data_IF_612337277376
#
_entry.id   IF_612337277376
#
_cell.length_a   1.000
_cell.length_b   1.000
_cell.length_c   1.000
_cell.angle_alpha   90.00
_cell.angle_beta   90.00
_cell.angle_gamma   90.00
#
_symmetry.space_group_name_H-M   'P 1'
#
loop_
_entity.id
_entity.type
_entity.pdbx_description
1 polymer ?
#
# COMPACT_ATOMS: atom_id res chain seq x y z
N UNK A 1 27.28 -15.48 -10.67
CA UNK A 1 27.57 -14.78 -9.72
C UNK A 1 26.42 -14.53 -8.22
N UNK A 2 27.25 -14.48 -6.90
CA UNK A 2 26.53 -14.76 -5.78
C UNK A 2 25.83 -13.53 -5.53
N UNK A 3 24.01 -14.09 -5.10
CA UNK A 3 23.09 -13.38 -4.75
C UNK A 3 23.26 -12.79 -3.49
N UNK A 4 24.31 -12.61 -3.23
CA UNK A 4 24.43 -12.65 -1.62
C UNK A 4 23.96 -10.93 -1.30
N UNK A 5 22.72 -10.85 -0.59
CA UNK A 5 22.55 -9.45 -0.28
C UNK A 5 23.33 -8.86 0.98
N UNK A 6 23.92 -9.71 1.46
CA UNK A 6 25.58 -9.28 2.51
C UNK A 6 26.61 -8.07 1.69
N UNK A 7 26.74 -6.99 2.20
CA UNK A 7 28.19 -5.94 1.71
C UNK A 7 27.16 -4.68 2.44
N UNK A 8 28.27 -3.87 2.02
CA UNK A 8 27.99 -2.41 2.62
C UNK A 8 28.02 -1.74 1.12
N UNK A 9 26.64 -0.99 1.45
CA UNK A 9 26.76 0.21 0.44
C UNK A 9 26.82 1.50 0.86
N UNK A 10 26.95 2.59 -0.02
CA UNK A 10 27.19 3.91 0.45
C UNK A 10 26.91 4.70 -1.14
N UNK A 11 25.66 5.16 -0.66
CA UNK A 11 24.93 6.42 -2.25
C UNK A 11 25.90 7.59 -1.71
N UNK A 12 25.28 8.27 -2.53
CA UNK A 12 25.31 9.61 -2.65
C UNK A 12 24.99 10.52 -1.41
N UNK A 13 23.86 10.29 -1.13
CA UNK A 13 22.84 10.71 -0.47
C UNK A 13 21.78 9.82 0.31
N UNK A 14 21.43 9.12 1.67
CA UNK A 14 20.79 8.73 2.33
C UNK A 14 19.45 9.34 2.96
N UNK A 15 18.08 8.74 2.73
CA UNK A 15 17.15 9.63 3.50
C UNK A 15 17.32 8.93 5.35
N UNK A 16 17.04 9.24 5.97
CA UNK A 16 17.78 8.81 7.07
C UNK A 16 16.21 9.01 8.55
N UNK A 17 15.29 9.37 7.71
CA UNK A 17 14.21 9.68 8.36
C UNK A 17 13.84 11.06 8.51
N UNK A 18 14.79 11.90 8.89
CA UNK A 18 14.41 13.23 8.60
C UNK A 18 14.71 14.49 7.39
N UNK A 19 15.91 14.20 7.06
CA UNK A 19 16.97 14.41 5.90
C UNK A 19 17.45 13.61 4.91
N UNK A 20 18.11 13.55 3.87
CA UNK A 20 18.94 13.28 3.43
C UNK A 20 20.68 13.67 4.03
N UNK A 21 21.57 12.92 3.90
CA UNK A 21 22.14 13.08 4.39
C UNK A 21 23.80 12.00 4.02
N UNK A 22 24.58 12.85 3.75
CA UNK A 22 25.88 12.06 2.90
C UNK A 22 26.49 11.42 3.55
N UNK A 23 27.13 10.48 2.80
CA UNK A 23 28.52 9.58 3.70
C UNK A 23 28.21 8.87 4.68
N UNK A 24 26.45 8.37 4.74
CA UNK A 24 25.97 7.31 5.25
C UNK A 24 25.64 6.01 4.50
N UNK A 25 26.78 5.20 5.52
CA UNK A 25 27.14 3.43 4.83
C UNK A 25 26.09 2.87 5.73
N UNK A 26 25.69 2.01 4.97
CA UNK A 26 24.94 0.73 4.89
C UNK A 26 25.01 -0.35 5.13
N UNK A 27 24.86 -1.18 5.99
CA UNK A 27 26.05 -2.61 6.12
C UNK A 27 24.40 -3.39 6.10
N UNK A 28 24.61 -4.82 5.56
CA UNK A 28 23.16 -5.59 5.13
C UNK A 28 23.93 -6.82 5.73
N UNK A 29 23.23 -7.58 6.71
CA UNK A 29 23.29 -9.13 6.22
C UNK A 29 23.25 -10.21 5.57
N UNK A 30 23.65 -11.53 5.26
CA UNK A 30 23.63 -12.33 4.64
C UNK A 30 21.29 -12.32 4.52
N UNK A 31 20.72 -12.08 6.09
CA UNK A 31 19.34 -12.20 5.90
C UNK A 31 18.83 -11.42 5.12
N UNK A 32 19.70 -10.08 4.54
CA UNK A 32 18.99 -9.16 3.62
C UNK A 32 18.31 -7.99 4.75
N UNK A 33 19.16 -8.09 5.81
CA UNK A 33 18.42 -7.01 7.04
C UNK A 33 19.36 -5.95 7.05
N UNK A 34 18.99 -4.66 7.42
CA UNK A 34 20.25 -3.17 7.56
C UNK A 34 20.72 -3.97 9.36
N UNK A 35 22.11 -4.11 8.81
CA UNK A 35 22.46 -4.75 10.09
C UNK A 35 22.77 -3.12 11.16
N UNK A 36 23.50 -2.53 9.90
CA UNK A 36 23.79 -1.21 10.59
C UNK A 36 24.03 0.06 9.88
N UNK A 37 23.44 1.05 10.33
CA UNK A 37 23.53 2.30 9.76
C UNK A 37 24.78 3.14 10.40
N UNK A 38 26.19 3.63 9.83
CA UNK A 38 27.08 4.29 10.13
C UNK A 38 26.91 5.62 9.44
N UNK A 39 26.81 6.95 10.26
CA UNK A 39 27.05 7.83 10.03
C UNK A 39 28.76 8.58 9.68
N UNK A 40 28.49 9.63 8.96
CA UNK A 40 29.92 10.35 8.94
C UNK A 40 30.43 10.86 10.21
N UNK A 41 31.59 10.92 10.71
CA UNK A 41 32.09 11.18 12.09
C UNK A 41 31.52 10.17 13.11
N UNK A 42 30.70 9.21 13.06
CA UNK A 42 30.80 8.22 14.03
C UNK A 42 32.07 7.29 14.08
N UNK A 43 32.95 7.56 14.85
CA UNK A 43 34.17 6.95 15.53
C UNK A 43 34.30 5.42 15.14
N UNK A 44 35.57 4.49 14.34
CA UNK A 44 35.37 3.12 13.90
C UNK A 44 35.27 2.93 15.30
N UNK A 45 33.85 1.98 15.35
CA UNK A 45 34.08 0.51 16.55
C UNK A 45 35.39 0.41 16.96
N UNK A 46 36.59 -0.24 17.76
CA UNK A 46 37.06 -0.91 18.08
C UNK A 46 36.71 -2.23 17.49
N UNK A 47 37.61 -2.78 16.52
CA UNK A 47 37.41 -4.56 15.81
C UNK A 47 36.22 -4.40 14.32
N UNK A 48 35.81 -3.86 14.05
CA UNK A 48 35.50 -3.65 12.37
C UNK A 48 36.41 -3.88 11.28
N UNK A 49 36.85 -5.22 10.65
CA UNK A 49 37.62 -5.13 9.46
C UNK A 49 36.01 -5.10 8.37
N UNK A 50 35.66 -3.78 8.29
CA UNK A 50 34.32 -3.43 7.89
C UNK A 50 34.79 -3.95 6.19
N UNK A 51 34.56 -4.52 5.05
CA UNK A 51 34.63 -4.88 4.30
C UNK A 51 34.40 -3.28 3.15
N UNK A 52 34.85 -3.29 2.39
CA UNK A 52 34.94 -1.54 1.68
C UNK A 52 33.05 -1.58 1.40
N UNK A 53 32.54 -0.74 1.46
CA UNK A 53 31.05 -0.37 0.98
C UNK A 53 31.07 0.00 -0.51
N UNK A 54 30.22 -0.80 -1.32
CA UNK A 54 30.31 -0.48 -2.83
C UNK A 54 29.59 0.99 -2.78
N UNK A 55 30.18 1.44 -3.54
CA UNK A 55 29.96 3.12 -3.66
C UNK A 55 28.49 3.23 -4.20
N UNK A 56 27.72 3.75 -4.62
CA UNK A 56 26.68 4.10 -5.27
C UNK A 56 26.50 5.89 -5.87
N UNK A 57 27.00 5.99 -7.23
CA UNK A 57 27.25 7.42 -7.32
C UNK A 57 26.12 8.27 -8.20
N UNK A 58 26.12 8.99 -7.72
CA UNK A 58 25.01 9.77 -8.22
C UNK A 58 23.68 9.02 -7.26
N UNK A 59 23.07 8.65 -6.57
CA UNK A 59 22.23 7.47 -6.12
C UNK A 59 21.76 8.78 -4.62
N UNK A 60 20.59 8.81 -4.85
CA UNK A 60 19.86 8.79 -3.55
C UNK A 60 19.42 7.69 -2.77
N UNK A 61 19.37 7.12 -1.76
CA UNK A 61 18.55 6.27 -1.28
C UNK A 61 17.13 6.71 -0.58
N UNK A 62 15.98 6.38 -1.07
CA UNK A 62 14.71 6.49 -0.09
C UNK A 62 14.53 5.03 0.87
N UNK A 63 13.82 4.50 1.76
CA UNK A 63 13.04 3.29 1.95
C UNK A 63 12.04 2.52 0.99
N UNK A 64 12.32 1.47 0.77
CA UNK A 64 11.04 1.26 -0.57
C UNK A 64 9.43 1.58 0.34
N UNK A 65 8.92 2.13 -0.67
CA UNK A 65 7.58 2.77 -0.70
C UNK A 65 6.89 1.03 -0.60
N UNK A 66 5.44 1.57 -0.22
CA UNK A 66 4.63 0.09 0.53
C UNK A 66 3.28 0.67 0.02
N UNK A 67 2.74 -0.23 -0.45
CA UNK A 67 1.22 0.06 -1.35
C UNK A 67 0.38 -0.52 -0.43
N UNK A 68 -0.32 0.25 0.55
CA UNK A 68 -0.84 -0.80 1.34
C UNK A 68 -2.43 -1.27 1.16
N UNK A 69 -2.68 -0.89 -0.05
CA UNK A 69 -4.14 -1.37 -1.13
C UNK A 69 -4.02 -1.50 -2.66
N UNK A 70 -4.17 -2.68 -2.70
CA UNK A 70 -4.28 -3.50 -4.39
C UNK A 70 -5.26 -3.77 -4.28
N UNK A 71 -5.57 -4.17 -5.72
CA UNK A 71 -6.39 -5.17 -6.59
C UNK A 71 -5.55 -5.91 -8.07
N UNK A 72 -4.80 -6.11 -7.83
CA UNK A 72 -4.12 -6.73 -8.81
C UNK A 72 -4.76 -6.97 -9.78
N UNK A 73 -5.63 -8.10 -10.00
CA UNK A 73 -6.72 -8.63 -11.11
C UNK A 73 -7.21 -7.06 -12.23
N UNK A 74 -7.62 -6.17 -11.35
CA UNK A 74 -7.90 -4.78 -11.99
C UNK A 74 -7.00 -4.15 -13.07
N UNK A 75 -6.32 -4.75 -12.85
CA UNK A 75 -5.11 -3.95 -14.15
C UNK A 75 -5.54 -4.15 -15.55
N UNK A 76 -6.21 -5.39 -15.48
CA UNK A 76 -6.79 -5.86 -16.75
C UNK A 76 -8.13 -4.67 -17.32
N UNK A 77 -8.79 -3.58 -16.32
CA UNK A 77 -9.62 -2.61 -16.56
C UNK A 77 -9.06 -1.37 -17.40
N UNK A 78 -7.84 -0.88 -17.40
CA UNK A 78 -6.66 -0.44 -17.91
C UNK A 78 -7.48 0.25 -19.15
N UNK A 79 -7.65 1.06 -19.50
CA UNK A 79 -8.36 2.17 -20.66
C UNK A 79 -9.84 1.50 -20.52
N UNK A 80 -10.26 0.85 -19.99
CA UNK A 80 -12.15 -0.03 -20.10
C UNK A 80 -12.87 1.13 -19.33
N UNK A 81 -12.01 1.41 -18.41
CA UNK A 81 -13.21 2.08 -17.54
C UNK A 81 -13.35 3.81 -17.49
N UNK A 82 -12.43 4.49 -18.55
CA UNK A 82 -12.50 5.82 -19.27
C UNK A 82 -13.29 5.99 -20.21
N UNK A 83 -14.30 4.68 -20.80
CA UNK A 83 -15.23 5.38 -21.72
C UNK A 83 -16.66 4.95 -21.10
N UNK A 84 -16.91 5.86 -21.44
CA UNK A 84 -18.55 6.15 -20.56
C UNK A 84 -20.03 5.97 -22.12
N UNK A 85 -20.53 5.44 -22.36
CA UNK A 85 -21.66 5.49 -23.42
C UNK A 85 -22.28 6.46 -23.23
N UNK A 86 -22.16 7.58 -21.84
CA UNK A 86 -23.25 8.84 -21.64
C UNK A 86 -22.49 9.46 -20.98
N UNK A 87 -22.67 10.62 -20.98
CA UNK A 87 -22.37 11.95 -20.03
C UNK A 87 -22.57 11.16 -18.44
N UNK A 88 -22.01 11.10 -17.67
CA UNK A 88 -21.67 10.87 -16.27
C UNK A 88 -21.56 9.41 -15.48
N UNK A 89 -20.90 8.67 -16.53
CA UNK A 89 -20.04 7.75 -15.74
C UNK A 89 -20.15 7.73 -15.08
N UNK A 90 -20.12 6.86 -13.90
CA UNK A 90 -20.03 6.77 -12.35
C UNK A 90 -19.07 5.48 -12.13
N UNK A 91 -18.90 5.58 -11.11
CA UNK A 91 -18.62 3.79 -9.80
C UNK A 91 -19.71 2.94 -10.41
N UNK A 92 -20.53 3.04 -10.69
CA UNK A 92 -21.60 1.73 -10.86
C UNK A 92 -21.61 1.20 -12.60
N UNK A 93 -21.62 2.31 -13.47
CA UNK A 93 -20.82 1.84 -14.68
C UNK A 93 -19.41 0.74 -14.78
N UNK A 94 -18.45 1.84 -14.36
CA UNK A 94 -17.19 0.99 -14.00
C UNK A 94 -17.22 -0.87 -13.09
N UNK A 95 -18.00 -0.35 -12.17
CA UNK A 95 -18.37 -1.66 -11.59
C UNK A 95 -18.82 -2.58 -12.36
N UNK A 96 -19.89 -2.62 -13.49
CA UNK A 96 -20.31 -3.27 -14.01
C UNK A 96 -19.60 -4.35 -15.38
N UNK A 97 -18.18 -3.00 -15.47
CA UNK A 97 -17.12 -3.94 -16.69
C UNK A 97 -16.03 -4.37 -16.04
N UNK A 98 -15.79 -4.52 -14.53
CA UNK A 98 -15.22 -5.43 -13.44
C UNK A 98 -15.61 -6.68 -13.57
N UNK A 99 -16.98 -6.72 -13.04
CA UNK A 99 -17.99 -7.79 -13.38
C UNK A 99 -17.38 -8.48 -14.58
N UNK A 100 -17.45 -7.73 -15.73
CA UNK A 100 -17.64 -8.08 -17.04
C UNK A 100 -15.56 -8.63 -17.43
N UNK A 101 -15.04 -8.42 -16.25
CA UNK A 101 -13.68 -9.20 -16.30
C UNK A 101 -13.98 -10.26 -15.59
N UNK A 102 -14.02 -10.25 -14.50
CA UNK A 102 -13.97 -11.15 -13.42
C UNK A 102 -14.79 -12.58 -14.01
N UNK A 103 -15.79 -12.30 -14.75
CA UNK A 103 -16.52 -13.51 -15.39
C UNK A 103 -15.72 -14.38 -16.32
N UNK A 104 -14.26 -13.86 -16.80
CA UNK A 104 -13.35 -13.97 -17.77
C UNK A 104 -12.11 -14.64 -17.33
N UNK A 105 -11.95 -14.45 -16.10
CA UNK A 105 -10.75 -14.80 -15.65
C UNK A 105 -11.08 -15.92 -15.47
N UNK A 106 -9.91 -17.06 -15.66
CA UNK A 106 -8.79 -17.93 -15.51
C UNK A 106 -7.76 -18.02 -14.38
N UNK A 107 -6.94 -19.10 -13.96
CA UNK A 107 -5.89 -18.97 -13.07
C UNK A 107 -4.76 -18.19 -14.06
N UNK A 108 -4.72 -18.67 -15.20
CA UNK A 108 -3.04 -18.27 -16.14
C UNK A 108 -3.64 -16.78 -16.21
N UNK A 109 -4.59 -16.26 -16.51
CA UNK A 109 -5.32 -14.67 -16.49
C UNK A 109 -5.26 -13.98 -15.32
N UNK A 110 -5.25 -14.64 -14.40
CA UNK A 110 -5.25 -14.10 -12.66
C UNK A 110 -3.59 -14.18 -12.79
N UNK A 111 -3.11 -14.89 -13.20
CA UNK A 111 -1.72 -14.78 -12.61
C UNK A 111 -0.43 -13.42 -13.42
N UNK A 112 -1.22 -13.82 -14.54
CA UNK A 112 -0.40 -12.64 -15.58
C UNK A 112 -1.12 -11.61 -15.19
N UNK A 113 -1.96 -10.89 -15.06
CA UNK A 113 -2.59 -10.00 -14.53
C UNK A 113 -1.80 -9.04 -13.56
N UNK A 114 -1.81 -10.09 -12.28
CA UNK A 114 -0.86 -10.05 -10.96
C UNK A 114 0.21 -9.85 -11.27
N UNK A 115 1.27 -10.71 -11.67
CA UNK A 115 2.51 -10.51 -11.54
C UNK A 115 2.55 -9.31 -12.98
N UNK A 116 2.09 -8.82 -13.73
CA UNK A 116 2.22 -7.62 -14.63
C UNK A 116 2.04 -6.47 -13.94
N UNK A 117 1.24 -6.46 -12.93
CA UNK A 117 0.80 -5.59 -11.57
C UNK A 117 1.81 -5.77 -10.43
N UNK A 118 2.51 -6.58 -10.28
CA UNK A 118 3.52 -6.68 -8.89
C UNK A 118 4.91 -6.03 -9.53
N UNK A 119 4.98 -6.37 -10.99
CA UNK A 119 6.83 -5.71 -11.89
C UNK A 119 6.28 -4.32 -12.32
N UNK A 120 5.27 -4.23 -12.04
CA UNK A 120 5.16 -2.67 -12.83
C UNK A 120 5.74 -1.95 -10.96
N UNK A 121 5.07 -2.32 -10.16
CA UNK A 121 5.22 -1.96 -8.77
C UNK A 121 6.73 -2.02 -8.66
N UNK A 122 7.25 -3.41 -8.57
CA UNK A 122 8.66 -2.78 -8.51
C UNK A 122 9.49 -2.03 -9.44
N UNK A 123 8.85 -1.67 -10.45
CA UNK A 123 9.85 -0.34 -11.31
C UNK A 123 9.37 0.42 -10.73
N UNK A 124 8.41 0.95 -10.15
CA UNK A 124 7.33 2.30 -9.50
C UNK A 124 8.36 2.45 -8.08
N UNK A 125 9.06 1.66 -7.24
CA UNK A 125 10.17 1.88 -6.30
C UNK A 125 9.25 0.84 -5.21
N UNK A 126 7.87 0.14 -5.58
CA UNK A 126 7.07 -0.38 -4.23
C UNK A 126 7.47 -1.94 -3.94
N UNK A 127 8.37 -2.05 -2.79
CA UNK A 127 8.60 -2.96 -2.49
C UNK A 127 7.73 -3.96 -1.33
N UNK A 128 7.05 -3.62 -1.15
CA UNK A 128 5.83 -4.47 -0.14
C UNK A 128 4.65 -3.74 -0.75
N UNK A 129 3.53 -4.80 -0.94
CA UNK A 129 2.22 -4.25 -1.28
C UNK A 129 1.30 -5.12 -0.23
N UNK A 130 -0.35 -4.57 0.02
CA UNK A 130 -1.35 -5.21 0.86
C UNK A 130 -1.86 -5.62 -0.53
N UNK A 131 -2.29 -6.64 -0.74
CA UNK A 131 -3.11 -7.34 -1.52
C UNK A 131 -4.77 -7.22 -1.08
N UNK A 132 -5.27 -6.66 -1.19
CA UNK A 132 -7.04 -7.16 -0.94
C UNK A 132 -7.58 -7.72 -1.73
N UNK A 133 -7.85 -9.15 -1.47
CA UNK A 133 -8.28 -10.04 -2.36
C UNK A 133 -9.33 -10.17 -2.09
N UNK A 134 -10.22 -10.22 -2.92
CA UNK A 134 -11.85 -11.03 -2.62
C UNK A 134 -11.71 -11.93 -4.20
N UNK A 135 -11.03 -11.62 -4.81
CA UNK A 135 -11.41 -12.78 -6.29
C UNK A 135 -11.28 -14.63 -5.75
N UNK A 136 -11.58 -15.03 -4.91
CA UNK A 136 -11.25 -16.01 -4.62
C UNK A 136 -11.60 -17.82 -5.68
N UNK A 137 -12.61 -17.88 -6.13
CA UNK A 137 -12.79 -19.23 -6.52
C UNK A 137 -12.71 -18.80 -8.27
N UNK A 138 -12.08 -19.85 -8.56
CA UNK A 138 -12.23 -20.01 -10.41
C UNK A 138 -13.44 -20.62 -10.57
N UNK A 139 -14.41 -21.76 -9.88
CA UNK A 139 -15.43 -22.67 -9.92
C UNK A 139 -16.15 -22.07 -8.12
N UNK A 140 -17.34 -20.95 -8.88
CA UNK A 140 -18.24 -20.66 -7.55
C UNK A 140 -18.62 -21.57 -6.93
N UNK A 141 -19.34 -22.65 -7.72
CA UNK A 141 -19.98 -23.43 -7.15
C UNK A 141 -19.09 -24.87 -6.44
N UNK A 142 -17.96 -24.85 -6.76
CA UNK A 142 -16.70 -25.57 -5.91
C UNK A 142 -16.67 -25.01 -4.75
N UNK A 143 -16.43 -23.83 -4.89
CA UNK A 143 -16.11 -22.92 -3.50
C UNK A 143 -14.30 -23.13 -3.44
N UNK A 144 -13.51 -23.38 -4.28
CA UNK A 144 -12.50 -24.01 -4.66
C UNK A 144 -11.10 -22.93 -4.11
N UNK A 145 -11.44 -22.07 -3.59
CA UNK A 145 -10.21 -20.83 -3.12
C UNK A 145 -9.03 -20.66 -4.01
N UNK A 146 -8.94 -21.42 -5.52
CA UNK A 146 -8.19 -21.68 -6.31
C UNK A 146 -7.34 -20.13 -6.41
N UNK A 147 -7.73 -19.09 -6.53
CA UNK A 147 -7.41 -17.79 -7.49
C UNK A 147 -6.25 -16.92 -5.64
N UNK A 148 -6.67 -17.80 -4.43
CA UNK A 148 -5.54 -17.34 -3.40
C UNK A 148 -3.94 -17.57 -3.98
N UNK A 149 -3.69 -18.93 -4.02
CA UNK A 149 -2.74 -19.48 -4.19
C UNK A 149 -2.11 -18.45 -5.50
N UNK A 150 -2.76 -18.40 -6.90
CA UNK A 150 -1.98 -17.89 -7.42
C UNK A 150 -1.85 -16.69 -7.15
N UNK A 151 -2.57 -15.85 -6.79
CA UNK A 151 -1.94 -14.02 -6.52
C UNK A 151 -0.16 -14.69 -5.80
N UNK A 152 -0.36 -15.72 -5.00
CA UNK A 152 0.75 -15.60 -3.68
C UNK A 152 1.96 -15.99 -4.95
N UNK A 153 1.50 -16.94 -5.85
CA UNK A 153 2.58 -17.38 -6.92
C UNK A 153 3.08 -16.13 -7.96
N UNK A 154 2.32 -15.50 -8.14
CA UNK A 154 2.72 -14.34 -8.94
C UNK A 154 3.94 -13.38 -8.26
N UNK A 155 3.23 -12.96 -6.80
CA UNK A 155 4.08 -12.25 -6.23
C UNK A 155 5.36 -12.55 -5.78
N UNK A 156 5.93 -13.96 -5.33
CA UNK A 156 7.06 -14.79 -5.21
C UNK A 156 7.72 -14.31 -6.64
N UNK A 157 7.15 -14.45 -8.06
CA UNK A 157 8.11 -14.17 -9.44
C UNK A 157 8.17 -13.12 -9.56
N UNK A 158 7.50 -11.72 -8.81
CA UNK A 158 7.82 -10.56 -9.10
C UNK A 158 8.50 -10.15 -8.10
N UNK A 159 9.44 -10.83 -7.40
CA UNK A 159 10.37 -10.96 -5.73
C UNK A 159 9.63 -9.23 -5.29
N UNK A 160 8.37 -9.28 -5.15
CA UNK A 160 7.49 -8.44 -4.35
C UNK A 160 7.28 -8.90 -2.89
N UNK A 161 7.54 -8.32 -1.76
CA UNK A 161 6.58 -8.66 -0.15
C UNK A 161 5.01 -8.48 -0.13
N UNK A 162 4.84 -9.77 0.08
CA UNK A 162 3.09 -9.23 0.44
C UNK A 162 2.67 -9.64 1.50
N UNK A 163 1.10 -9.09 1.58
CA UNK A 163 0.51 -9.34 2.48
C UNK A 163 -0.42 -9.84 1.79
N UNK A 164 -1.37 -10.82 1.68
CA UNK A 164 -2.12 -11.15 1.26
C UNK A 164 -3.20 -11.16 1.80
N UNK A 165 -4.38 -9.92 1.80
CA UNK A 165 -5.70 -9.57 2.57
C UNK A 165 -6.72 -10.88 2.17
N UNK A 166 -6.76 -11.51 2.84
CA UNK A 166 -8.00 -12.18 2.58
C UNK A 166 -9.31 -11.70 2.44
N UNK A 167 -9.94 -11.62 2.36
CA UNK A 167 -11.99 -11.08 2.56
C UNK A 167 -12.46 -11.81 2.60
N UNK A 168 -13.16 -11.33 3.76
CA UNK A 168 -14.54 -12.18 3.92
C UNK A 168 -15.83 -11.00 2.64
N UNK A 169 -16.70 -11.32 2.25
CA UNK A 169 -18.00 -11.22 1.09
C UNK A 169 -19.01 -12.02 0.71
N UNK A 170 -19.93 -11.60 2.37
CA UNK A 170 -21.19 -12.54 2.22
C UNK A 170 -22.24 -11.93 1.52
N UNK A 171 -22.27 -11.22 0.77
CA UNK A 171 -23.44 -10.05 0.49
C UNK A 171 -23.35 -8.89 -0.76
N UNK A 172 -24.16 -9.38 -1.60
CA UNK A 172 -24.21 -8.15 -2.57
C UNK A 172 -24.87 -6.92 -2.23
N UNK A 173 -25.00 -6.78 -1.27
CA UNK A 173 -25.63 -5.99 -0.52
C UNK A 173 -26.58 -6.15 0.64
N UNK A 174 -26.50 -5.24 1.29
CA UNK A 174 -27.33 -5.49 2.87
C UNK A 174 -28.65 -6.52 2.32
N UNK A 175 -29.38 -7.65 3.21
CA UNK A 175 -30.11 -7.94 2.93
C UNK A 175 -29.98 -9.06 1.51
N UNK A 176 -29.33 -8.18 0.32
CA UNK A 176 -29.07 -9.02 -0.70
C UNK A 176 -28.03 -10.68 -1.38
N UNK A 177 -28.40 -11.46 -1.84
CA UNK A 177 -27.58 -12.14 -1.98
C UNK A 177 -26.54 -12.26 -3.16
N UNK A 178 -25.07 -13.02 -2.99
CA UNK A 178 -24.45 -13.18 -4.30
C UNK A 178 -25.22 -13.23 -5.39
N UNK A 179 -24.90 -12.57 -6.73
CA UNK A 179 -25.22 -12.29 -7.84
C UNK A 179 -24.17 -12.66 -8.92
N UNK A 180 -24.45 -13.29 -10.16
CA UNK A 180 -23.28 -14.03 -11.29
C UNK A 180 -21.74 -13.99 -10.57
N UNK A 181 -20.81 -12.95 -11.08
CA UNK A 181 -19.68 -12.48 -10.79
C UNK A 181 -19.42 -12.51 -9.39
N UNK A 182 -19.96 -11.82 -8.54
CA UNK A 182 -20.11 -12.01 -7.21
C UNK A 182 -19.51 -13.05 -6.19
N UNK A 183 -20.02 -14.42 -6.74
CA UNK A 183 -20.23 -15.49 -6.61
C UNK A 183 -18.84 -16.14 -6.49
N UNK A 184 -17.89 -15.83 -7.36
CA UNK A 184 -16.82 -16.07 -7.38
C UNK A 184 -15.88 -14.98 -5.81
N UNK A 185 -16.61 -14.38 -5.41
CA UNK A 185 -15.74 -13.56 -4.02
C UNK A 185 -16.27 -14.26 -2.38
N UNK A 186 -17.56 -15.26 -2.62
CA UNK A 186 -17.86 -16.03 -1.91
C UNK A 186 -16.90 -16.04 -0.94
N UNK A 187 -17.16 -15.89 0.39
CA UNK A 187 -16.50 -15.91 1.94
C UNK A 187 -17.69 -15.31 2.79
N UNK A 188 -18.67 -16.72 3.32
CA UNK A 188 -20.01 -15.90 3.73
C UNK A 188 -20.03 -15.52 5.63
N UNK A 189 -18.92 -16.34 6.29
CA UNK A 189 -18.52 -16.40 7.44
C UNK A 189 -16.78 -15.93 8.19
N UNK A 190 -16.80 -15.53 9.03
CA UNK A 190 -15.57 -15.20 9.76
C UNK A 190 -14.90 -16.52 9.63
N UNK A 191 -15.82 -17.15 10.04
CA UNK A 191 -14.96 -18.84 10.78
C UNK A 191 -14.14 -19.49 9.21
N UNK A 192 -14.73 -19.30 8.17
CA UNK A 192 -14.71 -19.46 6.65
C UNK A 192 -13.49 -18.95 6.15
N UNK A 193 -13.78 -17.68 6.37
CA UNK A 193 -12.11 -16.58 5.98
C UNK A 193 -11.16 -17.66 7.30
N UNK A 194 -10.97 -17.50 8.40
CA UNK A 194 -9.83 -17.63 9.23
C UNK A 194 -9.58 -19.46 8.59
N UNK A 195 -10.22 -20.45 8.94
CA UNK A 195 -10.16 -21.63 7.95
C UNK A 195 -8.95 -21.41 6.79
N UNK A 196 -9.62 -20.73 6.06
CA UNK A 196 -8.74 -20.34 4.55
C UNK A 196 -7.69 -19.77 4.58
N UNK A 197 -7.29 -18.57 5.90
CA UNK A 197 -5.90 -18.09 6.38
C UNK A 197 -5.36 -19.22 6.85
N UNK A 198 -5.79 -19.84 7.47
CA UNK A 198 -4.75 -20.71 8.35
C UNK A 198 -4.40 -22.11 7.17
N UNK A 199 -4.90 -22.29 6.35
CA UNK A 199 -4.82 -23.50 5.43
C UNK A 199 -3.49 -22.79 4.38
N UNK A 200 -3.80 -21.15 3.74
CA UNK A 200 -2.60 -20.63 3.26
C UNK A 200 -1.05 -20.36 3.80
N UNK A 201 -1.51 -20.07 5.22
CA UNK A 201 -0.32 -19.88 6.10
C UNK A 201 0.45 -20.94 6.03
N UNK A 202 -0.02 -22.94 6.28
CA UNK A 202 0.78 -23.53 5.62
C UNK A 202 1.27 -23.71 4.33
N UNK A 203 1.13 -22.85 3.54
CA UNK A 203 1.43 -23.09 1.75
C UNK A 203 2.46 -21.87 1.47
N UNK A 204 2.76 -20.75 2.34
CA UNK A 204 3.59 -19.66 2.29
C UNK A 204 4.53 -20.22 1.59
N UNK A 205 5.27 -19.31 0.21
CA UNK A 205 6.18 -20.13 -0.32
C UNK A 205 7.67 -19.48 0.27
N UNK A 206 7.42 -18.13 1.06
CA UNK A 206 8.69 -18.05 1.39
C UNK A 206 8.28 -16.79 2.63
N UNK A 207 7.96 -17.40 3.89
CA UNK A 207 7.30 -16.76 4.82
C UNK A 207 8.01 -15.10 5.37
N UNK A 208 9.43 -14.86 4.84
CA UNK A 208 10.56 -13.90 4.80
C UNK A 208 9.57 -12.28 4.02
N UNK A 209 9.53 -12.83 2.82
CA UNK A 209 8.03 -12.07 1.82
C UNK A 209 7.10 -12.32 1.48
N UNK A 210 6.33 -13.03 2.06
CA UNK A 210 4.90 -13.77 2.26
C UNK A 210 4.03 -13.39 3.31
N UNK A 211 3.28 -12.91 3.77
CA UNK A 211 2.57 -12.96 5.30
C UNK A 211 0.45 -13.03 4.54
N UNK A 212 -0.03 -12.77 5.68
CA UNK A 212 -1.71 -12.88 5.38
C UNK A 212 -2.35 -11.75 6.42
N UNK A 213 -3.17 -11.57 5.77
CA UNK A 213 -3.99 -10.89 7.06
C UNK A 213 -5.61 -10.66 6.12
N UNK A 214 -6.59 -10.30 6.84
CA UNK A 214 -8.19 -10.55 6.57
C UNK A 214 -8.28 -8.82 6.55
N UNK A 215 -9.69 -9.39 5.40
CA UNK A 215 -10.83 -8.06 5.01
C UNK A 215 -12.24 -8.66 5.44
N UNK A 216 -12.85 -7.39 6.11
CA UNK A 216 -14.02 -7.26 5.56
C UNK A 216 -14.03 -6.32 4.66
N UNK A 217 -14.86 -7.16 3.37
CA UNK A 217 -14.49 -6.27 1.97
C UNK A 217 -15.29 -4.83 2.29
N UNK A 218 -16.62 -4.68 3.01
CA UNK A 218 -17.55 -3.55 3.18
C UNK A 218 -18.57 -3.42 4.20
N UNK A 219 -19.10 -2.58 4.81
CA UNK A 219 -20.14 -2.82 5.43
C UNK A 219 -21.78 -2.85 4.77
N UNK A 220 -21.39 -3.16 3.61
CA UNK A 220 -22.58 -3.20 2.42
C UNK A 220 -22.38 -4.66 2.23
N UNK A 221 -21.29 -5.81 2.75
CA UNK A 221 -20.86 -6.93 1.66
C UNK A 221 -20.90 -7.32 3.00
N UNK A 222 -20.69 -7.32 4.16
CA UNK A 222 -20.11 -7.77 5.57
C UNK A 222 -21.18 -7.33 6.56
N UNK A 223 -21.90 -8.26 6.98
CA UNK A 223 -22.81 -7.31 8.07
C UNK A 223 -22.09 -6.84 9.48
N UNK A 224 -22.63 -5.85 10.24
CA UNK A 224 -21.78 -5.40 11.11
C UNK A 224 -21.13 -6.44 12.32
N UNK A 225 -22.21 -7.71 12.85
CA UNK A 225 -21.59 -8.76 13.80
C UNK A 225 -20.40 -9.43 13.00
N UNK A 226 -19.80 -9.76 12.38
CA UNK A 226 -19.18 -10.52 11.39
C UNK A 226 -17.95 -9.77 11.36
N UNK A 227 -18.02 -8.26 10.89
CA UNK A 227 -17.08 -7.18 11.01
C UNK A 227 -16.24 -7.43 12.54
N UNK A 228 -17.19 -7.27 13.46
CA UNK A 228 -16.73 -7.18 15.09
C UNK A 228 -16.02 -8.72 15.10
N UNK A 229 -16.72 -9.86 14.74
CA UNK A 229 -15.75 -11.18 14.38
C UNK A 229 -14.65 -11.12 14.07
N UNK A 230 -14.47 -10.23 13.04
CA UNK A 230 -13.48 -10.89 11.95
C UNK A 230 -12.43 -9.67 12.67
N UNK A 231 -12.97 -8.92 13.34
CA UNK A 231 -11.30 -8.02 14.09
C UNK A 231 -10.95 -8.18 15.32
N UNK A 232 -12.09 -8.62 15.98
CA UNK A 232 -11.32 -9.48 17.30
C UNK A 232 -10.90 -10.81 17.16
N UNK A 233 -10.83 -11.12 16.60
CA UNK A 233 -9.79 -12.51 15.44
C UNK A 233 -8.65 -12.18 14.85
N UNK A 234 -8.75 -11.10 14.37
CA UNK A 234 -7.79 -10.63 13.66
C UNK A 234 -6.86 -9.96 15.10
N UNK A 235 -7.23 -9.16 15.66
CA UNK A 235 -6.30 -8.29 16.68
C UNK A 235 -5.39 -9.84 17.73
N UNK A 236 -6.66 -10.75 17.81
CA UNK A 236 -5.81 -11.73 18.53
C UNK A 236 -4.70 -12.86 17.85
N UNK A 237 -4.76 -12.70 16.72
CA UNK A 237 -4.49 -13.53 16.05
C UNK A 237 -2.49 -12.19 15.44
N UNK A 238 -2.65 -10.96 15.78
CA UNK A 238 -1.79 -10.01 15.17
C UNK A 238 -1.66 -9.96 14.30
N UNK A 239 -3.13 -10.11 13.20
CA UNK A 239 -2.73 -9.80 11.93
C UNK A 239 -3.33 -8.38 11.10
N UNK A 240 -3.21 -7.68 10.26
CA UNK A 240 -4.12 -6.61 9.83
C UNK A 240 -5.21 -6.68 9.41
N UNK A 241 -6.25 -6.10 9.81
CA UNK A 241 -7.61 -6.12 9.08
C UNK A 241 -8.00 -4.77 8.17
N UNK A 242 -8.52 -4.95 6.73
CA UNK A 242 -8.23 -3.66 6.16
C UNK A 242 -10.26 -3.85 5.52
N UNK A 243 -10.93 -2.92 5.47
CA UNK A 243 -12.28 -2.57 4.79
C UNK A 243 -12.16 -1.39 4.03
N UNK A 244 -13.00 -1.26 3.02
CA UNK A 244 -13.48 -0.23 1.87
C UNK A 244 -14.57 0.43 3.23
N UNK A 245 -14.52 2.47 3.31
CA UNK A 245 -15.45 3.16 4.00
C UNK A 245 -15.28 3.63 3.56
N UNK A 246 -17.01 4.36 2.96
CA UNK A 246 -17.55 5.47 2.68
C UNK A 246 -17.13 6.17 1.17
N UNK A 247 -16.41 4.97 0.36
CA UNK A 247 -16.04 5.32 -0.93
C UNK A 247 -16.82 5.99 -1.41
N UNK A 248 -18.37 5.46 -1.46
CA UNK A 248 -19.33 5.92 -2.30
C UNK A 248 -20.65 6.58 -1.65
N UNK A 249 -21.29 7.51 -1.92
CA UNK A 249 -22.21 7.90 -1.58
C UNK A 249 -23.55 7.04 -1.13
N UNK A 250 -23.84 6.56 -2.23
CA UNK A 250 -24.54 5.32 -2.16
C UNK A 250 -24.37 4.18 -1.34
N UNK A 251 -23.26 3.68 -0.61
CA UNK A 251 -23.08 2.75 0.05
C UNK A 251 -23.33 3.89 1.66
N UNK A 252 -23.36 4.70 1.48
CA UNK A 252 -23.61 5.47 3.09
C UNK A 252 -25.31 5.16 2.60
N UNK A 253 -26.55 5.88 1.98
CA UNK A 253 -27.52 5.23 1.79
C UNK A 253 -28.33 4.45 2.20
N UNK A 254 -27.18 3.27 1.58
CA UNK A 254 -27.46 1.59 2.10
C UNK A 254 -27.53 0.95 3.34
N UNK A 255 -26.20 1.33 4.15
CA UNK A 255 -26.23 1.31 5.13
C UNK A 255 -26.71 2.18 6.43
N UNK A 256 -27.26 3.61 6.27
CA UNK A 256 -28.24 3.65 6.74
C UNK A 256 -29.86 3.51 6.73
N UNK A 257 -29.96 3.08 5.48
CA UNK A 257 -31.12 2.29 5.47
C UNK A 257 -31.62 1.07 6.32
N UNK A 258 -30.28 0.66 6.14
CA UNK A 258 -29.99 -1.27 6.47
C UNK A 258 -29.91 -0.97 8.26
N UNK A 259 -28.95 -0.14 8.48
CA UNK A 259 -28.54 -0.54 10.30
C UNK A 259 -29.17 1.05 11.04
N UNK A 260 -29.46 2.07 10.38
CA UNK A 260 -30.06 3.80 10.87
C UNK A 260 -28.94 4.40 11.00
N UNK A 261 -27.23 3.63 10.41
CA UNK A 261 -25.61 4.67 10.73
C UNK A 261 -25.34 4.30 9.54
N UNK A 262 -24.54 5.16 9.72
CA UNK A 262 -23.11 5.19 8.68
C UNK A 262 -22.26 4.63 8.89
N UNK A 263 -21.19 3.73 7.45
CA UNK A 263 -20.65 2.96 8.12
C UNK A 263 -19.63 3.47 9.18
N UNK A 264 -18.70 4.32 9.22
CA UNK A 264 -18.01 4.77 9.79
C UNK A 264 -18.55 4.85 11.15
N UNK A 265 -19.70 5.68 11.39
CA UNK A 265 -20.20 5.50 12.91
C UNK A 265 -20.55 3.78 13.57
N UNK A 266 -20.85 2.76 12.72
CA UNK A 266 -20.82 1.39 13.31
C UNK A 266 -19.72 0.98 13.38
N UNK A 267 -18.38 1.28 12.73
CA UNK A 267 -17.01 0.80 13.15
C UNK A 267 -16.46 1.17 13.92
N UNK A 268 -16.91 2.69 14.62
CA UNK A 268 -16.41 3.22 16.26
C UNK A 268 -17.24 2.51 16.51
N UNK A 269 -18.43 2.23 16.98
CA UNK A 269 -19.13 1.69 18.02
C UNK A 269 -18.59 0.29 18.27
N UNK A 270 -18.26 -0.83 17.26
CA UNK A 270 -17.66 -2.03 16.98
C UNK A 270 -16.25 -1.68 18.01
N UNK A 271 -15.35 -0.70 17.75
CA UNK A 271 -14.33 0.00 19.29
C UNK A 271 -15.18 0.25 20.38
N UNK A 272 -15.87 0.48 21.02
CA UNK A 272 -16.22 1.05 22.20
C UNK A 272 -16.25 -0.58 22.99
N UNK A 273 -15.34 -0.12 23.74
CA UNK A 273 -14.92 -1.26 24.75
C UNK A 273 -13.91 -1.83 24.89
N UNK A 274 -12.82 -1.30 23.63
CA UNK A 274 -12.04 -2.42 23.84
C UNK A 274 -10.33 -1.78 24.15
N UNK A 275 -10.86 -1.24 24.94
CA UNK A 275 -9.44 -0.29 25.64
C UNK A 275 -8.52 0.66 25.19
N UNK A 276 -7.35 1.31 25.12
CA UNK A 276 -7.05 2.25 24.68
C UNK A 276 -6.93 2.60 23.41
N UNK A 277 -6.82 1.53 22.86
CA UNK A 277 -6.65 1.79 21.31
C UNK A 277 -7.36 0.29 20.58
N UNK A 278 -8.80 0.94 20.91
CA UNK A 278 -10.17 -0.23 20.32
C UNK A 278 -9.94 -0.79 18.62
N UNK A 279 -9.08 -0.20 17.66
CA UNK A 279 -9.47 -0.33 16.36
C UNK A 279 -7.95 -0.20 16.26
N UNK A 280 -6.89 -0.15 16.75
CA UNK A 280 -5.45 -1.08 16.46
C UNK A 280 -5.65 -1.82 15.30
N UNK A 281 -4.57 -2.20 14.47
CA UNK A 281 -4.92 -3.25 13.86
C UNK A 281 -6.00 -3.29 12.23
N UNK A 282 -6.84 -1.78 12.29
CA UNK A 282 -7.45 -1.54 11.84
C UNK A 282 -7.48 -0.26 10.65
N UNK A 283 -7.33 -0.96 8.96
CA UNK A 283 -7.27 0.19 8.03
C UNK A 283 -8.79 0.26 7.62
N UNK A 284 -9.26 1.66 7.48
CA UNK A 284 -10.21 1.97 6.86
C UNK A 284 -9.82 2.68 5.03
N UNK A 285 -10.05 2.27 4.22
CA UNK A 285 -9.43 2.44 3.13
C UNK A 285 -10.91 3.49 2.01
N UNK A 286 -10.05 4.99 1.71
CA UNK A 286 -10.96 5.95 0.86
C UNK A 286 -11.05 6.74 2.43
N UNK A 287 -12.40 6.30 2.78
CA UNK A 287 -12.93 7.33 3.88
C UNK A 287 -13.48 8.70 3.15
N UNK A 288 -14.03 8.49 1.68
CA UNK A 288 -13.83 9.77 0.86
C UNK A 288 -15.33 10.66 1.52
N UNK A 289 -16.15 10.23 1.84
CA UNK A 289 -17.30 10.97 2.54
C UNK A 289 -17.21 10.49 3.97
N UNK A 290 -16.43 10.21 4.73
CA UNK A 290 -16.63 10.22 6.16
C UNK A 290 -16.14 11.37 7.00
N UNK A 291 -16.97 11.98 7.83
CA UNK A 291 -17.25 13.71 8.40
C UNK A 291 -15.93 13.45 9.62
N UNK A 292 -15.34 14.38 8.97
CA UNK A 292 -14.41 15.28 9.60
C UNK A 292 -13.57 14.58 11.19
N UNK A 293 -14.82 14.67 12.26
CA UNK A 293 -15.13 14.38 13.47
C UNK A 293 -15.11 12.72 13.53
N UNK A 294 -15.33 12.21 12.94
CA UNK A 294 -15.21 10.37 12.77
C UNK A 294 -14.33 10.39 12.37
N UNK A 295 -13.43 10.68 11.46
CA UNK A 295 -11.61 10.63 10.49
C UNK A 295 -10.94 10.77 12.11
N UNK A 296 -10.99 11.73 12.71
CA UNK A 296 -10.23 12.60 13.67
C UNK A 296 -10.18 11.00 15.36
N UNK A 297 -11.64 10.69 15.76
CA UNK A 297 -11.94 9.74 16.62
C UNK A 297 -11.78 8.38 16.00
N UNK A 298 -12.03 7.70 14.98
CA UNK A 298 -11.20 7.02 14.46
C UNK A 298 -9.93 6.27 14.10
N UNK A 299 -8.86 7.85 14.34
CA UNK A 299 -7.08 7.87 14.59
C UNK A 299 -7.08 7.39 15.72
N UNK A 300 -7.71 8.42 16.38
CA UNK A 300 -7.51 8.25 18.21
C UNK A 300 -7.87 7.13 18.90
N UNK A 301 -8.69 6.30 17.99
CA UNK A 301 -8.98 5.10 18.60
C UNK A 301 -7.76 3.78 17.72
N UNK A 302 -6.78 4.49 17.64
CA UNK A 302 -6.05 3.45 16.87
C UNK A 302 -5.82 3.39 15.45
N UNK A 303 -7.31 3.70 14.56
CA UNK A 303 -7.44 3.20 13.08
C UNK A 303 -6.63 4.11 11.98
N UNK A 304 -6.21 3.30 11.12
CA UNK A 304 -5.86 4.25 10.00
C UNK A 304 -6.27 4.11 8.81
N UNK A 305 -5.80 5.16 7.95
CA UNK A 305 -7.03 5.65 6.70
C UNK A 305 -5.85 5.28 5.55
N UNK A 306 -6.18 4.21 4.88
CA UNK A 306 -5.47 4.30 3.49
C UNK A 306 -6.49 5.15 2.51
N UNK A 307 -5.62 6.07 1.84
CA UNK A 307 -5.90 6.71 0.59
C UNK A 307 -5.47 6.45 -0.61
N UNK A 308 -6.19 6.04 -1.36
CA UNK A 308 -6.01 6.08 -3.03
C UNK A 308 -6.38 7.05 -3.83
N UNK A 309 -5.26 8.10 -3.72
CA UNK A 309 -6.22 9.19 -4.86
C UNK A 309 -6.32 9.51 -6.28
N UNK A 310 -5.37 8.62 -6.74
CA UNK A 310 -5.43 8.56 -8.14
C UNK A 310 -6.76 7.36 -8.72
N UNK A 311 -7.08 6.33 -7.72
CA UNK A 311 -7.98 5.60 -8.11
C UNK A 311 -9.60 6.26 -7.52
N UNK A 312 -9.70 7.59 -7.00
CA UNK A 312 -10.78 8.35 -6.37
C UNK A 312 -10.92 9.08 -7.64
N UNK A 313 -9.79 9.95 -8.13
CA UNK A 313 -10.00 10.86 -9.17
C UNK A 313 -10.10 10.35 -10.66
N UNK A 314 -10.07 8.56 -10.94
CA UNK A 314 -10.23 8.13 -11.78
C UNK A 314 -12.27 7.87 -11.67
N UNK A 315 -12.33 7.80 -10.30
CA UNK A 315 -13.64 7.05 -10.16
C UNK A 315 -14.48 8.38 -10.38
N UNK A 316 -14.27 9.34 -10.20
CA UNK A 316 -14.95 10.42 -9.69
C UNK A 316 -15.54 10.15 -8.21
N UNK A 317 -14.66 9.55 -7.40
CA UNK A 317 -15.32 9.26 -6.07
C UNK A 317 -15.43 10.70 -5.34
N UNK A 318 -14.82 11.59 -5.04
CA UNK A 318 -13.96 12.55 -4.35
C UNK A 318 -13.09 12.95 -3.52
N UNK A 319 -12.75 13.32 -2.65
CA UNK A 319 -11.25 13.91 -1.88
C UNK A 319 -11.78 13.55 -0.19
N UNK A 320 -11.25 12.81 0.41
CA UNK A 320 -11.25 12.65 2.07
C UNK A 320 -11.19 13.93 2.61
N UNK A 321 -11.82 14.39 3.67
CA UNK A 321 -11.50 15.68 4.47
C UNK A 321 -10.34 15.79 5.03
N UNK A 322 -9.11 15.47 4.72
CA UNK A 322 -8.16 15.27 6.19
C UNK A 322 -7.86 16.33 6.09
N UNK A 323 -8.00 17.66 5.80
CA UNK A 323 -7.81 19.19 6.37
C UNK A 323 -8.60 19.82 7.61
N UNK A 324 -9.60 19.12 7.21
CA UNK A 324 -10.77 19.51 8.70
C UNK A 324 -10.43 18.61 9.67
N UNK A 325 -10.15 17.08 9.13
CA UNK A 325 -10.18 16.35 10.47
C UNK A 325 -8.58 16.57 10.80
N UNK A 326 -7.65 16.82 10.54
CA UNK A 326 -6.39 17.80 10.93
C UNK A 326 -6.70 18.47 11.49
N UNK A 327 -7.27 19.61 11.39
CA UNK A 327 -7.36 20.26 13.00
C UNK A 327 -8.33 19.73 14.11
N UNK A 328 -9.31 18.70 13.92
CA UNK A 328 -9.33 18.49 15.05
C UNK A 328 -8.45 17.25 15.84
N UNK A 329 -7.83 16.51 15.11
CA UNK A 329 -6.90 15.75 15.75
C UNK A 329 -5.14 15.34 14.84
N UNK A 330 -4.46 16.24 15.13
CA UNK A 330 -3.07 16.29 13.82
C UNK A 330 -2.50 14.77 14.14
N UNK A 331 -2.86 13.32 15.16
CA UNK A 331 -2.70 12.18 14.40
C UNK A 331 -2.75 11.77 13.34
N UNK A 332 -3.93 12.53 12.76
CA UNK A 332 -4.38 11.85 11.23
C UNK A 332 -3.27 11.60 10.55
N UNK A 333 -2.08 13.24 10.47
CA UNK A 333 -0.99 12.80 9.41
C UNK A 333 -0.65 11.57 9.79
N UNK A 334 -0.25 10.83 10.73
CA UNK A 334 0.97 10.02 11.12
C UNK A 334 0.07 8.91 11.08
N UNK A 335 -1.15 8.86 10.94
CA UNK A 335 -2.19 7.67 10.80
C UNK A 335 -2.34 6.95 8.79
N UNK A 336 -2.09 8.06 8.10
CA UNK A 336 -2.16 8.15 7.02
C UNK A 336 -1.69 7.09 6.04
N UNK A 337 -1.57 6.42 5.12
CA UNK A 337 -1.16 5.44 4.40
C UNK A 337 -1.58 5.48 2.77
N UNK A 338 -1.07 5.04 1.87
CA UNK A 338 -1.55 5.07 0.51
C UNK A 338 -1.72 3.95 -0.52
N UNK A 339 -2.79 3.75 -1.09
CA UNK A 339 -3.12 2.43 -1.90
C UNK A 339 -3.44 3.04 -3.72
N UNK A 340 -2.42 2.00 -4.47
CA UNK A 340 -3.18 2.16 -5.71
C UNK A 340 -4.28 1.50 -6.26
N UNK A 341 -5.09 0.98 -5.11
CA UNK A 341 -6.16 0.27 -5.57
C UNK A 341 -6.44 -0.51 -6.75
N UNK A 342 -7.42 0.00 -8.02
CA UNK A 342 -7.62 -0.61 -9.42
C UNK A 342 -6.23 -0.67 -10.11
N UNK A 343 -5.40 -0.05 -9.88
CA UNK A 343 -4.24 -0.55 -10.49
C UNK A 343 -4.40 0.24 -12.21
N UNK A 344 -5.02 1.53 -12.37
CA UNK A 344 -5.24 1.85 -13.28
C UNK A 344 -3.82 2.96 -13.68
N UNK A 345 -3.21 3.34 -12.93
CA UNK A 345 -1.92 3.98 -12.53
C UNK A 345 -1.28 3.45 -11.72
N UNK A 346 0.20 2.81 -11.27
CA UNK A 346 1.13 2.28 -10.41
C UNK A 346 2.14 3.35 -10.31
N UNK A 347 1.86 4.10 -9.54
CA UNK A 347 3.04 5.24 -8.80
C UNK A 347 2.84 6.17 -7.73
N UNK A 348 3.62 5.11 -6.38
CA UNK A 348 3.45 5.78 -5.29
C UNK A 348 3.69 7.01 -5.21
N UNK A 349 4.57 7.91 -5.70
CA UNK A 349 4.83 9.26 -6.10
C UNK A 349 3.87 10.46 -6.62
N UNK A 350 2.99 9.36 -7.52
CA UNK A 350 1.60 10.21 -7.85
C UNK A 350 0.62 10.20 -6.64
N UNK A 351 0.18 9.07 -6.12
CA UNK A 351 -0.61 9.08 -5.18
C UNK A 351 -0.20 9.92 -4.01
N UNK A 352 1.24 10.14 -3.45
CA UNK A 352 1.29 10.95 -2.81
C UNK A 352 1.22 12.74 -3.09
N UNK A 353 1.82 13.03 -4.56
CA UNK A 353 1.19 13.84 -4.80
C UNK A 353 -0.21 14.41 -5.07
N UNK A 354 -1.14 13.50 -5.43
CA UNK A 354 -2.40 13.37 -5.35
C UNK A 354 -2.98 13.94 -4.05
N UNK A 355 -2.34 12.99 -3.04
CA UNK A 355 -2.81 12.91 -1.83
C UNK A 355 -2.68 14.80 -1.03
N UNK A 356 -1.66 15.47 -1.31
CA UNK A 356 -1.29 16.63 -1.41
C UNK A 356 -2.62 17.21 -2.43
N UNK A 357 -2.43 17.20 -3.48
CA UNK A 357 -2.94 17.83 -4.36
C UNK A 357 -4.92 18.08 -4.52
N UNK A 358 -5.19 17.37 -3.87
CA UNK A 358 -6.65 17.44 -3.64
C UNK A 358 -6.63 17.91 -2.67
N UNK A 359 -6.41 18.15 -1.50
CA UNK A 359 -6.35 18.99 -0.44
C UNK A 359 -6.23 20.59 -0.84
N UNK A 360 -5.44 20.39 -1.19
CA UNK A 360 -5.30 21.74 -2.42
C UNK A 360 -6.32 22.08 -2.76
N UNK A 361 -6.53 21.71 -3.80
CA UNK A 361 -7.84 21.87 -4.75
C UNK A 361 -9.02 22.45 -3.83
N UNK A 362 -9.42 21.78 -2.91
CA UNK A 362 -10.80 21.57 -2.08
C UNK A 362 -10.40 22.32 -1.08
N UNK A 363 -9.50 23.15 -0.96
CA UNK A 363 -9.42 24.16 0.12
C UNK A 363 -8.60 25.01 0.25
N UNK A 364 -8.27 25.64 -1.69
CA UNK A 364 -7.80 26.93 -2.06
C UNK A 364 -6.75 27.41 -1.38
N UNK A 365 -6.00 26.45 -0.81
CA UNK A 365 -4.82 26.88 0.04
C UNK A 365 -3.39 25.47 -0.46
N UNK A 366 -2.18 26.21 0.21
CA UNK A 366 -1.15 24.99 -0.03
C UNK A 366 -0.80 24.62 1.54
N UNK A 367 0.02 23.32 1.37
CA UNK A 367 0.73 22.59 2.75
C UNK A 367 -0.28 22.68 3.90
N UNK A 368 -0.98 21.55 3.75
CA UNK A 368 -2.24 20.92 4.20
C UNK A 368 -1.52 19.56 5.33
N UNK A 369 -1.28 18.65 4.51
CA UNK A 369 -0.10 17.75 5.13
C UNK A 369 1.05 18.41 5.73
N UNK A 370 1.51 19.14 6.26
CA UNK A 370 2.63 19.40 6.65
C UNK A 370 3.18 19.04 8.07
N UNK A 371 4.31 18.80 8.19
CA UNK A 371 4.65 18.26 9.35
C UNK A 371 4.60 18.98 10.46
N UNK A 372 5.34 19.32 11.80
CA UNK A 372 5.12 20.53 12.25
C UNK A 372 6.29 21.67 12.44
N UNK A 373 7.58 20.72 11.10
CA UNK A 373 8.59 21.83 10.74
C UNK A 373 7.75 22.72 9.61
N UNK A 374 6.69 21.97 9.08
CA UNK A 374 6.01 22.91 7.64
C UNK A 374 6.30 22.33 6.80
N UNK A 375 6.66 21.23 6.77
CA UNK A 375 7.41 20.42 5.15
C UNK A 375 6.24 19.31 5.40
N UNK A 376 5.60 19.41 3.80
CA UNK A 376 4.71 18.35 3.16
C UNK A 376 5.12 17.28 3.10
N UNK A 377 6.61 17.34 2.30
CA UNK A 377 7.15 15.72 1.39
C UNK A 377 7.25 14.68 2.42
N UNK A 378 7.70 15.31 3.85
CA UNK A 378 8.28 14.13 4.91
C UNK A 378 6.97 13.31 4.82
N UNK A 379 6.04 14.21 5.40
CA UNK A 379 4.88 13.79 5.82
C UNK A 379 4.30 12.03 4.61
N UNK A 380 4.24 12.86 3.14
CA UNK A 380 3.73 12.30 1.88
C UNK A 380 5.18 11.23 2.00
N UNK A 381 5.81 10.89 1.91
CA UNK A 381 6.49 10.17 2.32
C UNK A 381 6.40 9.02 3.14
N UNK A 382 6.48 9.14 4.69
CA UNK A 382 5.80 8.74 5.61
C UNK A 382 4.28 7.80 5.28
N UNK A 383 3.62 8.31 4.54
CA UNK A 383 2.72 7.68 4.56
C UNK A 383 3.20 6.55 3.11
N UNK A 384 3.47 6.65 2.29
CA UNK A 384 4.08 5.98 1.28
C UNK A 384 4.99 4.65 1.54
N UNK A 385 5.50 4.70 2.97
CA UNK A 385 6.38 3.86 3.45
C UNK A 385 5.87 3.48 4.83
N UNK A 386 6.65 4.02 5.83
CA UNK A 386 6.46 3.88 7.33
C UNK A 386 5.09 3.64 7.39
N UNK A 387 3.87 4.18 7.10
CA UNK A 387 2.27 4.78 7.35
C UNK A 387 1.89 2.81 6.76
N UNK A 388 1.77 3.05 5.72
CA UNK A 388 1.58 1.96 5.09
C UNK A 388 1.98 0.66 5.63
N UNK A 389 3.83 0.32 5.85
CA UNK A 389 3.93 -0.61 6.70
C UNK A 389 3.41 -0.95 8.31
N UNK A 390 3.33 0.32 8.73
CA UNK A 390 2.19 0.01 9.67
C UNK A 390 0.53 -0.46 9.67
N UNK A 391 0.54 0.03 8.89
CA UNK A 391 -1.44 -0.64 7.97
C UNK A 391 -1.01 -2.14 7.52
N UNK A 392 0.18 -2.54 7.31
CA UNK A 392 -0.01 -3.86 6.71
C UNK A 392 0.72 -4.79 8.09
N UNK A 393 1.28 -4.37 9.28
CA UNK A 393 1.84 -4.96 10.15
C UNK A 393 2.98 -5.26 9.56
N UNK A 394 3.71 -5.01 8.78
CA UNK A 394 5.45 -5.13 8.53
C UNK A 394 6.50 -4.52 8.97
N UNK A 395 7.80 -4.74 8.93
CA UNK A 395 8.50 -4.19 9.95
C UNK A 395 9.80 -3.84 8.79
N UNK A 396 8.97 -3.07 8.13
CA UNK A 396 9.54 -2.28 6.60
C UNK A 396 9.24 -0.93 6.68
N UNK A 397 9.70 -0.08 5.70
CA UNK A 397 9.51 1.24 5.08
C UNK A 397 9.95 2.55 5.72
N UNK A 398 11.22 1.81 6.58
CA UNK A 398 12.44 2.95 7.07
C UNK A 398 13.86 1.95 6.65
N UNK A 399 14.45 3.55 6.77
CA UNK A 399 15.77 2.61 6.89
C UNK A 399 16.50 2.52 7.75
N UNK A 400 16.88 1.91 9.07
CA UNK A 400 16.48 1.45 10.27
C UNK A 400 17.22 0.60 10.65
N UNK A 401 18.21 0.38 11.35
CA UNK A 401 19.06 -0.95 11.87
C UNK A 401 17.92 -2.23 12.63
N UNK A 402 18.45 -3.30 11.59
CA UNK A 402 16.80 -4.37 11.97
C UNK A 402 15.79 -4.37 11.16
N UNK A 403 15.57 -3.27 10.27
CA UNK A 403 14.38 -3.54 9.16
C UNK A 403 14.87 -4.17 7.87
N UNK A 404 14.25 -5.05 6.95
CA UNK A 404 14.77 -5.44 5.64
C UNK A 404 15.17 -3.91 4.84
N UNK A 405 16.77 -4.45 4.01
CA UNK A 405 16.90 -3.81 3.15
C UNK A 405 16.52 -3.15 1.88
N UNK A 406 14.96 -3.11 2.38
CA UNK A 406 13.99 -2.19 0.87
C UNK A 406 14.54 -0.81 0.60
N UNK A 407 14.93 -1.02 -0.28
CA UNK A 407 15.62 0.54 -0.84
C UNK A 407 14.67 0.52 -1.92
N UNK A 408 14.74 2.07 -2.59
CA UNK A 408 14.59 3.14 -3.58
C UNK A 408 15.99 3.97 -3.77
N UNK A 409 16.97 3.48 -5.29
CA UNK A 409 17.44 4.38 -5.64
C UNK A 409 17.24 5.30 -6.52
N UNK A 410 16.64 6.62 -6.16
CA UNK A 410 16.97 7.66 -7.10
C UNK A 410 18.07 8.17 -7.72
N UNK A 411 18.17 8.78 -9.43
CA UNK A 411 18.80 8.75 -10.15
C UNK A 411 18.94 10.68 -9.84
N UNK A 412 20.39 10.71 -9.14
CA UNK A 412 20.96 12.48 -9.23
C UNK A 412 20.86 13.27 -10.73
N UNK A 413 21.06 12.07 -11.58
CA UNK A 413 21.27 12.90 -12.94
C UNK A 413 20.08 13.12 -13.60
N UNK A 414 19.09 12.74 -13.20
CA UNK A 414 17.65 12.79 -13.74
C UNK A 414 17.10 14.50 -13.77
N UNK A 415 16.86 15.07 -15.04
CA UNK A 415 16.69 16.24 -15.25
C UNK A 415 15.91 17.28 -14.15
N UNK A 416 14.56 16.37 -13.50
CA UNK A 416 14.09 16.71 -12.50
C UNK A 416 14.81 17.05 -11.07
N UNK A 417 15.76 16.37 -10.71
CA UNK A 417 16.52 16.34 -9.55
C UNK A 417 17.93 17.28 -10.08
N UNK A 418 18.45 16.85 -10.83
CA UNK A 418 20.04 17.42 -11.04
C UNK A 418 20.37 18.96 -10.43
N UNK A 419 19.43 19.58 -10.23
CA UNK A 419 19.63 20.93 -9.88
C UNK A 419 19.33 20.99 -8.32
N UNK A 420 18.69 20.13 -7.19
CA UNK A 420 17.81 19.93 -6.57
C UNK A 420 18.99 20.21 -5.04
N UNK A 421 19.13 21.14 -4.35
CA UNK A 421 20.06 20.92 -2.92
C UNK A 421 19.53 19.50 -1.80
N UNK A 422 20.11 18.73 -1.40
CA UNK A 422 19.68 17.98 -0.23
C UNK A 422 18.53 18.05 0.65
N UNK A 423 18.33 19.24 0.93
CA UNK A 423 17.07 19.78 1.94
C UNK A 423 16.27 19.76 1.14
N UNK A 424 15.84 20.27 -0.39
CA UNK A 424 15.06 20.07 -1.13
C UNK A 424 14.85 18.91 -2.46
N UNK A 425 15.63 18.06 -2.10
CA UNK A 425 15.75 16.71 -2.93
C UNK A 425 13.92 16.03 -2.96
N UNK A 426 13.90 16.15 -2.00
CA UNK A 426 12.41 14.78 -1.33
C UNK A 426 11.22 15.52 -2.25
N UNK A 427 11.30 16.79 -1.82
CA UNK A 427 10.37 17.71 -2.29
C UNK A 427 10.23 18.22 -4.02
N UNK A 428 11.11 17.85 -4.60
CA UNK A 428 11.75 17.73 -5.64
C UNK A 428 11.30 16.30 -6.54
N UNK A 429 11.48 15.40 -6.18
CA UNK A 429 11.12 14.01 -6.32
C UNK A 429 9.45 13.97 -6.37
N UNK A 430 9.38 14.34 -4.99
CA UNK A 430 7.47 13.97 -4.77
C UNK A 430 6.68 14.76 -5.57
N UNK A 431 7.40 16.32 -5.93
CA UNK A 431 6.25 17.10 -6.62
C UNK A 431 7.08 17.65 -8.23
N UNK A 432 8.17 17.09 -8.41
CA UNK A 432 8.68 17.47 -9.49
C UNK A 432 9.11 16.67 -10.78
N UNK A 433 9.61 15.46 -10.24
CA UNK A 433 9.53 14.37 -10.87
C UNK A 433 9.05 13.24 -10.99
N UNK A 434 8.66 11.80 -11.84
CA UNK A 434 8.26 10.88 -11.85
C UNK A 434 8.95 9.61 -11.77
N UNK A 435 8.37 8.30 -11.75
CA UNK A 435 9.17 7.07 -11.88
C UNK A 435 10.27 6.78 -12.28
N UNK A 436 10.14 7.79 -13.62
CA UNK A 436 11.44 7.55 -14.29
C UNK A 436 12.49 8.06 -13.55
N UNK A 437 12.66 8.71 -12.42
CA UNK A 437 13.76 9.53 -11.31
C UNK A 437 14.24 8.08 -10.67
N UNK A 438 13.67 6.51 -10.75
CA UNK A 438 13.68 5.53 -9.92
C UNK A 438 14.86 4.59 -10.69
N UNK A 439 16.11 4.75 -10.20
CA UNK A 439 17.09 4.13 -10.98
C UNK A 439 17.31 2.49 -10.47
N UNK A 440 16.73 1.98 -9.57
CA UNK A 440 17.05 0.90 -8.92
C UNK A 440 15.60 1.00 -7.95
N UNK A 441 15.11 -0.47 -7.25
CA UNK A 441 14.76 -0.97 -6.45
C UNK A 441 15.18 -2.50 -5.90
N UNK A 442 15.53 -1.82 -4.34
CA UNK A 442 15.92 -3.36 -3.53
C UNK A 442 14.71 -3.82 -3.07
N UNK A 443 14.70 -5.09 -2.55
CA UNK A 443 14.54 -6.30 -1.84
C UNK A 443 15.27 -6.89 -1.03
N UNK A 444 14.61 -6.68 0.44
CA UNK A 444 15.91 -7.37 0.91
C UNK A 444 17.60 -7.38 0.83
N UNK A 445 17.91 -6.23 0.54
CA UNK A 445 19.00 -5.91 -0.67
C UNK A 445 19.42 -6.63 -1.79
N UNK A 446 18.76 -7.15 -2.36
CA UNK A 446 19.08 -7.52 -3.95
C UNK A 446 18.15 -6.61 -4.71
N UNK A 447 18.82 -6.13 -5.81
CA UNK A 447 18.17 -5.41 -6.68
C UNK A 447 17.61 -5.41 -7.95
N UNK A 448 16.90 -5.03 -8.66
CA UNK A 448 16.35 -4.85 -9.55
C UNK A 448 16.33 -3.71 -10.45
N UNK A 449 16.17 -3.62 -12.15
CA UNK A 449 16.61 -2.35 -12.43
C UNK A 449 15.35 -1.64 -12.30
N UNK A 450 14.83 -0.46 -12.58
CA UNK A 450 13.53 0.39 -12.73
C UNK A 450 12.90 0.23 -13.97
N UNK A 451 12.09 0.91 -14.43
CA UNK A 451 11.12 1.03 -15.29
C UNK A 451 11.61 -0.43 -16.98
N UNK A 452 11.07 -0.83 -17.45
CA UNK A 452 11.78 -1.38 -18.52
C UNK A 452 11.58 -0.61 -19.38
N UNK A 453 12.72 -0.71 -20.28
CA UNK A 453 12.83 -0.04 -21.45
C UNK A 453 13.67 1.11 -21.34
N UNK A 454 13.99 1.48 -20.71
CA UNK A 454 15.45 2.28 -20.33
C UNK A 454 16.92 1.59 -20.20
N UNK A 455 17.57 2.77 -21.34
CA UNK A 455 18.93 2.03 -21.36
C UNK A 455 19.98 1.68 -19.91
N UNK A 456 20.04 0.47 -19.49
CA UNK A 456 20.71 0.65 -18.32
C UNK A 456 21.72 1.40 -18.26
N UNK A 457 22.36 2.47 -17.48
CA UNK A 457 23.69 3.14 -17.66
C UNK A 457 24.68 2.47 -17.21
N UNK A 458 25.87 2.65 -17.10
CA UNK A 458 26.96 2.04 -16.84
C UNK A 458 26.77 2.10 -14.86
N UNK A 459 26.58 2.98 -14.33
CA UNK A 459 26.28 2.87 -13.02
C UNK A 459 24.90 2.57 -12.72
N UNK A 460 24.18 1.71 -13.50
CA UNK A 460 22.70 1.04 -13.09
C UNK A 460 23.24 -0.36 -13.04
N UNK A 461 24.11 -0.61 -14.11
CA UNK A 461 24.73 -2.29 -14.27
C UNK A 461 25.16 -2.50 -12.93
N UNK A 462 25.88 -1.35 -12.13
CA UNK A 462 26.59 -1.76 -10.77
C UNK A 462 25.77 -1.70 -9.88
N UNK A 463 24.16 -1.50 -9.76
CA UNK A 463 23.38 -1.69 -9.44
C UNK A 463 22.81 -3.30 -9.54
N UNK A 464 23.06 -4.12 -10.24
CA UNK A 464 22.62 -5.37 -10.69
C UNK A 464 23.66 -6.56 -10.72
N UNK A 465 24.75 -6.12 -10.58
CA UNK A 465 25.85 -6.82 -10.65
C UNK A 465 26.23 -6.99 -8.91
#
# INVERSE_FOLDING_TARGET
MSDSPAGALAAELTWTGERFEAGVRLEIGADGRLARLVRPGGGPTAGSDAAPARPLPRRALLPGFVNAHSHAFQRGLRGLGETSAAPGGDFWSWRAEMYGLVGRIDRDRLFDLSLGAFREMRAAGITSVGEFHYLHHEDPDARDFAFDEVVLAAAAEAPIRIVLLVACYAAGGPGRPLEGAQRRFAVDTPDELWRQVDRLGGRLADPSTQSLGAVAHSLRAVPPEAVAGLRSEARRRGVPLHLHVEEQRREIDECVAAYGKRPMELLLELGAGGGDEPLAGTTAVHCTHTRPEELARFVEAGGRICVCPLTEASLGDGIPPLAAALERSPAVAGALCLGTDSNARISMAEEARWLEYGQRLAGEWRGVLRDRAGRVAPTLLAAATSGGAAALGLPTGEIAAGRPADLVALDLDHPALAVATPAALLEAFLFGAGDDAIAATALAGRWSAGRPGRAVAPAERTLLA
#
